data_IF_181459292187
#
_entry.id   IF_181459292187
#
_cell.length_a   1.000
_cell.length_b   1.000
_cell.length_c   1.000
_cell.angle_alpha   90.00
_cell.angle_beta   90.00
_cell.angle_gamma   90.00
#
_symmetry.space_group_name_H-M   'P 1'
#
loop_
_entity.id
_entity.type
_entity.pdbx_description
1 polymer ?
#
# COMPACT_ATOMS: atom_id res chain seq x y z
N UNK A 1 -15.01 -21.40 4.85
CA UNK A 1 -13.84 -21.01 6.45
C UNK A 1 -13.61 -19.44 5.72
N UNK A 2 -13.89 -18.01 6.75
CA UNK A 2 -13.74 -17.17 6.75
C UNK A 2 -11.83 -17.04 7.18
N UNK A 3 -11.20 -15.50 6.07
CA UNK A 3 -9.89 -15.78 6.23
C UNK A 3 -9.52 -15.46 8.04
N UNK A 4 -8.55 -16.03 8.35
CA UNK A 4 -7.59 -15.95 9.56
C UNK A 4 -7.33 -14.19 9.39
N UNK A 5 -7.27 -13.73 10.80
CA UNK A 5 -6.58 -11.99 10.56
C UNK A 5 -5.29 -11.65 10.09
N UNK A 6 -4.35 -12.95 10.26
CA UNK A 6 -3.09 -13.24 9.65
C UNK A 6 -3.29 -13.45 8.31
N UNK A 7 -4.18 -14.07 7.56
CA UNK A 7 -4.25 -14.44 5.99
C UNK A 7 -4.92 -13.10 5.81
N UNK A 8 -5.74 -12.56 6.13
CA UNK A 8 -6.18 -10.92 5.56
C UNK A 8 -5.53 -10.19 5.98
N UNK A 9 -4.37 -9.79 6.48
CA UNK A 9 -3.55 -8.55 6.75
C UNK A 9 -2.52 -8.83 5.40
N UNK A 10 -2.22 -10.60 5.28
CA UNK A 10 -1.10 -11.01 4.64
C UNK A 10 -1.97 -10.28 3.17
N UNK A 11 -2.88 -10.53 2.43
CA UNK A 11 -3.97 -10.29 1.42
C UNK A 11 -3.50 -9.01 1.62
N UNK A 12 -3.77 -8.33 2.44
CA UNK A 12 -4.15 -6.43 2.50
C UNK A 12 -2.92 -5.94 2.31
N UNK A 13 -1.59 -6.65 2.90
CA UNK A 13 -0.25 -6.13 2.31
C UNK A 13 -0.33 -5.98 0.67
N UNK A 14 -0.49 -7.26 0.44
CA UNK A 14 0.18 -6.91 -1.30
C UNK A 14 -0.80 -6.81 -1.81
N UNK A 15 -2.02 -6.55 -1.48
CA UNK A 15 -3.13 -5.31 -2.28
C UNK A 15 -2.35 -3.94 -2.53
N UNK A 16 -2.12 -3.44 -0.86
CA UNK A 16 -1.49 -2.06 -0.47
C UNK A 16 0.03 -2.18 -1.98
N UNK A 17 0.77 -3.26 -2.23
CA UNK A 17 2.27 -2.84 -2.39
C UNK A 17 1.47 -2.75 -4.24
N UNK A 18 0.38 -3.68 -4.43
CA UNK A 18 -0.21 -3.34 -5.96
C UNK A 18 -0.85 -1.96 -6.03
N UNK A 19 -1.18 -1.41 -5.39
CA UNK A 19 -2.28 -0.15 -5.56
C UNK A 19 -0.94 1.32 -5.26
N UNK A 20 0.65 0.62 -4.48
CA UNK A 20 1.42 1.71 -4.42
C UNK A 20 2.28 1.50 -5.93
N UNK A 21 2.33 0.05 -6.47
CA UNK A 21 2.73 0.17 -8.46
C UNK A 21 2.36 1.00 -9.07
N UNK A 22 0.56 0.83 -9.02
CA UNK A 22 -0.31 1.39 -9.94
C UNK A 22 0.02 3.10 -9.85
N UNK A 23 0.27 3.69 -8.61
CA UNK A 23 0.48 4.95 -8.09
C UNK A 23 1.66 5.63 -8.52
N UNK A 24 2.75 4.62 -8.43
CA UNK A 24 4.11 5.40 -9.38
C UNK A 24 3.61 5.39 -10.66
N UNK A 25 3.30 3.90 -11.42
CA UNK A 25 2.55 4.40 -13.23
C UNK A 25 1.79 5.55 -13.31
N UNK A 26 0.92 5.96 -12.78
CA UNK A 26 0.08 6.75 -12.92
C UNK A 26 1.41 8.09 -12.92
N UNK A 27 2.35 8.45 -11.57
CA UNK A 27 2.94 9.32 -11.65
C UNK A 27 3.74 9.53 -12.48
N UNK A 28 4.69 8.47 -13.02
CA UNK A 28 5.37 8.81 -14.13
C UNK A 28 4.78 8.86 -15.60
N UNK A 29 3.23 8.59 -15.94
CA UNK A 29 2.15 9.52 -17.04
C UNK A 29 2.75 10.85 -16.65
N UNK A 30 2.92 11.66 -15.54
CA UNK A 30 3.02 12.66 -15.33
C UNK A 30 3.89 13.64 -15.18
N UNK A 31 5.23 12.71 -15.82
CA UNK A 31 6.31 13.31 -15.49
C UNK A 31 6.31 14.40 -16.86
N UNK A 32 7.17 15.20 -16.46
CA UNK A 32 7.73 16.17 -17.64
C UNK A 32 5.74 16.93 -18.45
N UNK A 33 4.71 16.49 -17.42
CA UNK A 33 4.04 17.50 -17.45
C UNK A 33 3.07 18.08 -16.24
N UNK A 34 3.20 17.94 -15.75
CA UNK A 34 2.15 18.62 -14.06
C UNK A 34 3.16 17.83 -12.65
N UNK A 35 4.30 18.43 -12.33
CA UNK A 35 5.05 18.42 -11.56
C UNK A 35 4.14 18.28 -9.95
N UNK A 36 3.21 19.19 -9.56
CA UNK A 36 2.03 18.53 -8.57
C UNK A 36 1.38 17.80 -8.69
N UNK A 37 0.99 17.11 -9.53
CA UNK A 37 0.28 15.99 -9.76
C UNK A 37 1.19 14.56 -9.60
N UNK A 38 2.50 14.59 -10.43
CA UNK A 38 3.26 13.92 -9.92
C UNK A 38 4.12 13.61 -8.33
N UNK A 39 4.04 14.80 -7.68
CA UNK A 39 4.56 14.99 -6.33
C UNK A 39 3.49 14.20 -5.77
N UNK A 40 2.03 14.47 -5.65
CA UNK A 40 0.73 14.20 -4.93
C UNK A 40 1.18 12.81 -5.19
N UNK A 41 0.62 11.98 -6.10
CA UNK A 41 0.54 10.20 -6.36
C UNK A 41 1.84 9.70 -6.16
N UNK A 42 3.23 10.29 -5.78
CA UNK A 42 4.10 9.93 -4.97
C UNK A 42 3.98 9.77 -3.81
N UNK A 43 3.56 10.76 -3.00
CA UNK A 43 3.42 11.27 -1.54
C UNK A 43 2.45 9.74 -1.12
N UNK A 44 1.56 9.84 -2.10
CA UNK A 44 0.07 8.79 -1.79
C UNK A 44 0.68 7.28 -1.56
N UNK A 45 1.56 7.02 -3.18
CA UNK A 45 2.45 5.82 -2.93
C UNK A 45 2.92 5.31 -1.71
N UNK A 46 3.95 6.75 -1.11
CA UNK A 46 4.67 6.48 0.29
C UNK A 46 3.69 6.60 1.14
N UNK A 47 2.51 6.94 1.49
CA UNK A 47 1.17 6.65 2.40
C UNK A 47 0.76 5.04 2.87
N UNK A 48 0.59 4.53 1.39
CA UNK A 48 0.68 3.18 1.17
C UNK A 48 1.38 2.34 1.46
N UNK A 49 2.31 2.43 1.06
CA UNK A 49 3.42 1.80 1.64
C UNK A 49 4.19 1.84 3.36
N UNK A 50 3.87 2.43 3.76
CA UNK A 50 3.82 2.81 5.67
C UNK A 50 2.46 2.25 6.17
N UNK A 51 1.52 1.97 5.43
CA UNK A 51 0.09 1.53 5.92
C UNK A 51 0.32 -0.16 5.77
N UNK A 52 1.00 -0.44 4.60
CA UNK A 52 1.74 -1.75 4.36
C UNK A 52 2.33 -2.09 5.32
N UNK A 53 3.82 -1.77 5.98
CA UNK A 53 4.25 -2.12 6.56
C UNK A 53 3.51 -1.84 8.12
N UNK A 54 2.73 -1.37 8.53
CA UNK A 54 2.46 -1.15 9.87
C UNK A 54 1.04 -2.18 10.15
N UNK A 55 0.20 -3.04 8.90
CA UNK A 55 -0.51 -4.21 8.92
C UNK A 55 0.47 -4.99 9.39
N UNK A 56 0.70 -5.09 10.88
CA UNK A 56 1.07 -6.22 11.42
C UNK A 56 -0.06 -6.87 12.53
N UNK A 57 -0.25 -8.28 12.11
CA UNK A 57 -1.19 -8.87 12.94
C UNK A 57 -0.25 -9.51 14.06
N UNK A 58 0.21 -8.87 15.35
CA UNK A 58 0.50 -9.34 16.80
C UNK A 58 -0.25 -10.54 17.28
N UNK A 59 0.32 -11.67 17.21
CA UNK A 59 -0.08 -13.05 17.93
C UNK A 59 -0.83 -12.73 18.65
N UNK A 60 -2.33 -12.89 18.60
CA UNK A 60 -3.03 -12.80 20.32
C UNK A 60 -2.39 -14.12 20.88
N UNK A 61 -1.92 -13.45 22.28
CA UNK A 61 -1.43 -14.90 23.21
C UNK A 61 -3.11 -15.49 23.19
N UNK A 62 -2.18 -16.50 23.09
CA UNK A 62 -3.63 -17.60 23.19
C UNK A 62 -3.57 -17.34 24.56
N UNK A 63 -4.98 -17.10 25.36
CA UNK A 63 -5.53 -17.13 26.34
C UNK A 63 -6.37 -18.88 26.79
#
# INVERSE_FOLDING_TARGET
>A
MSLTNKQLAGYQRRTLHKFRDALHMMAEAWANRDEFNRSQLNDLARQVDGLAAELTVDEEPEL
#
